data_IF_082431143442
#
_entry.id   IF_082431143442
#
_cell.length_a   1.000
_cell.length_b   1.000
_cell.length_c   1.000
_cell.angle_alpha   90.00
_cell.angle_beta   90.00
_cell.angle_gamma   90.00
#
_symmetry.space_group_name_H-M   'P 1'
#
loop_
_entity.id
_entity.type
_entity.pdbx_description
1 polymer ?
#
# COMPACT_ATOMS: atom_id res chain seq x y z
N UNK A 1 -36.02 28.82 2.48
CA UNK A 1 -36.22 27.46 2.41
C UNK A 1 -35.34 26.84 1.35
N UNK A 2 -34.03 27.00 2.08
CA UNK A 2 -32.50 26.79 1.69
C UNK A 2 -32.26 24.88 1.59
N UNK A 3 -32.18 24.32 0.10
CA UNK A 3 -32.45 22.93 0.27
C UNK A 3 -30.65 22.25 0.63
N UNK A 4 -30.27 21.75 1.40
CA UNK A 4 -29.30 21.43 2.06
C UNK A 4 -29.02 19.66 1.52
N UNK A 5 -28.89 19.55 0.06
CA UNK A 5 -28.60 18.30 -0.51
C UNK A 5 -27.06 18.33 -0.69
N UNK A 6 -26.54 17.48 0.00
CA UNK A 6 -24.92 17.50 0.75
C UNK A 6 -24.24 16.75 -0.98
N UNK A 7 -23.18 17.24 -1.73
CA UNK A 7 -22.65 17.24 -3.13
C UNK A 7 -22.29 15.71 -3.22
N UNK A 8 -22.25 15.14 -2.39
CA UNK A 8 -21.33 13.66 -2.50
C UNK A 8 -22.05 12.43 -2.22
N UNK A 9 -23.28 11.78 -2.92
CA UNK A 9 -23.80 10.94 -2.94
C UNK A 9 -23.73 10.78 -4.44
N UNK A 10 -22.98 9.21 -4.09
CA UNK A 10 -22.98 8.97 -5.61
C UNK A 10 -24.10 8.57 -6.64
N UNK A 11 -24.12 8.49 -7.84
CA UNK A 11 -25.23 8.13 -8.93
C UNK A 11 -26.23 6.87 -8.38
N UNK A 12 -27.04 6.85 -8.37
CA UNK A 12 -27.74 5.80 -7.92
C UNK A 12 -27.71 4.92 -8.92
N UNK A 13 -26.75 3.68 -8.88
CA UNK A 13 -26.62 3.08 -9.72
C UNK A 13 -27.94 1.53 -9.15
N UNK A 14 -28.54 1.31 -10.16
CA UNK A 14 -29.51 0.18 -9.83
C UNK A 14 -28.74 -1.19 -9.69
N UNK A 15 -29.40 -0.95 -8.17
CA UNK A 15 -28.64 -2.56 -7.15
C UNK A 15 -29.60 -3.63 -8.23
N UNK A 16 -28.50 -4.54 -8.76
CA UNK A 16 -28.65 -5.63 -9.30
C UNK A 16 -28.74 -7.14 -8.13
N UNK A 17 -29.13 -8.03 -8.45
CA UNK A 17 -29.48 -9.35 -7.71
C UNK A 17 -27.88 -9.41 -7.26
N UNK A 18 -27.10 -9.75 -8.58
CA UNK A 18 -25.86 -10.54 -7.59
C UNK A 18 -25.29 -9.31 -6.75
N UNK A 19 -25.82 -8.04 -6.75
CA UNK A 19 -25.27 -6.76 -5.73
C UNK A 19 -26.13 -7.25 -4.12
N UNK A 20 -27.41 -7.76 -4.35
CA UNK A 20 -27.97 -8.10 -3.15
C UNK A 20 -27.31 -9.36 -3.00
N UNK A 21 -27.34 -10.49 -3.47
CA UNK A 21 -26.91 -11.56 -3.16
C UNK A 21 -25.07 -11.44 -2.09
N UNK A 22 -24.37 -10.22 -2.83
CA UNK A 22 -22.92 -10.83 -2.34
C UNK A 22 -23.06 -9.52 -1.04
N UNK A 23 -24.09 -8.79 -0.78
CA UNK A 23 -24.55 -7.90 0.44
C UNK A 23 -24.91 -8.68 1.68
N UNK A 24 -25.80 -10.14 1.00
CA UNK A 24 -26.36 -11.00 2.17
C UNK A 24 -25.23 -12.13 2.40
N UNK A 25 -24.10 -12.77 1.50
CA UNK A 25 -22.76 -13.50 1.68
C UNK A 25 -22.06 -12.63 2.86
N UNK A 26 -21.86 -11.31 2.75
CA UNK A 26 -21.19 -10.28 3.60
C UNK A 26 -21.94 -9.83 5.11
N UNK A 27 -22.67 -10.26 4.79
CA UNK A 27 -23.51 -9.86 6.40
C UNK A 27 -23.71 -11.41 7.03
N UNK A 28 -23.68 -12.03 6.33
CA UNK A 28 -23.67 -13.51 7.20
C UNK A 28 -22.31 -14.01 7.50
N UNK A 29 -21.35 -13.90 6.68
CA UNK A 29 -19.81 -13.58 6.96
C UNK A 29 -20.01 -12.87 8.48
N UNK A 30 -19.87 -11.51 8.62
CA UNK A 30 -19.69 -10.81 9.37
C UNK A 30 -20.31 -10.99 10.64
N UNK A 31 -21.74 -12.01 10.36
CA UNK A 31 -22.42 -12.22 11.86
C UNK A 31 -21.53 -13.75 12.57
N UNK A 32 -20.95 -14.52 11.64
CA UNK A 32 -19.94 -15.47 11.96
C UNK A 32 -18.96 -14.98 12.90
N UNK A 33 -18.32 -13.83 12.13
CA UNK A 33 -17.48 -13.88 12.89
C UNK A 33 -16.97 -13.13 13.94
N UNK A 34 -18.54 -12.26 14.14
CA UNK A 34 -18.98 -11.80 15.78
C UNK A 34 -19.01 -12.74 16.99
N UNK A 35 -19.43 -14.24 16.30
CA UNK A 35 -19.24 -15.39 17.34
C UNK A 35 -17.74 -16.17 17.59
N UNK A 36 -16.82 -15.83 16.73
CA UNK A 36 -15.65 -16.13 17.23
C UNK A 36 -14.33 -14.96 17.89
N UNK A 37 -13.89 -15.80 18.94
CA UNK A 37 -12.61 -15.08 19.34
C UNK A 37 -11.98 -14.65 18.66
N UNK A 38 -11.12 -13.62 18.64
CA UNK A 38 -10.46 -12.99 17.97
C UNK A 38 -8.73 -13.54 17.65
N UNK A 39 -8.34 -14.36 18.94
CA UNK A 39 -7.20 -15.34 18.81
C UNK A 39 -7.74 -16.67 17.97
N UNK A 40 -8.91 -17.20 18.07
CA UNK A 40 -9.20 -17.54 17.29
C UNK A 40 -9.38 -17.73 15.83
N UNK A 41 -10.41 -16.41 15.58
CA UNK A 41 -10.05 -16.49 14.27
C UNK A 41 -8.76 -16.07 13.82
N UNK A 42 -8.03 -15.52 14.28
CA UNK A 42 -6.59 -15.67 13.16
C UNK A 42 -5.90 -16.78 13.53
N UNK A 43 -6.35 -17.69 14.14
CA UNK A 43 -5.25 -19.22 14.16
C UNK A 43 -6.05 -20.10 12.77
N UNK A 44 -7.47 -19.55 12.74
CA UNK A 44 -8.31 -20.25 11.85
C UNK A 44 -7.95 -19.47 10.76
N UNK A 45 -7.48 -18.02 10.08
CA UNK A 45 -6.92 -17.52 9.28
C UNK A 45 -5.82 -18.00 8.48
N UNK A 46 -4.81 -18.42 9.73
CA UNK A 46 -3.35 -18.89 9.25
C UNK A 46 -3.56 -20.41 8.63
N UNK A 47 -4.55 -20.91 9.26
CA UNK A 47 -4.42 -22.65 8.66
C UNK A 47 -5.52 -22.47 7.65
N UNK A 48 -6.01 -21.64 7.38
CA UNK A 48 -6.72 -21.39 5.84
C UNK A 48 -5.52 -20.81 4.92
N UNK A 49 -5.13 -19.35 5.17
CA UNK A 49 -4.17 -19.15 4.51
C UNK A 49 -2.65 -20.31 4.20
N UNK A 50 -2.40 -21.30 5.01
CA UNK A 50 -1.63 -22.54 4.63
C UNK A 50 -2.23 -22.95 3.49
N UNK A 51 -3.40 -23.33 3.63
CA UNK A 51 -4.29 -24.05 2.06
C UNK A 51 -4.38 -23.19 1.43
N UNK A 52 -4.55 -22.10 1.39
CA UNK A 52 -4.65 -20.87 0.32
C UNK A 52 -3.00 -20.82 -0.62
N UNK A 53 -1.77 -20.99 -0.18
CA UNK A 53 -0.45 -21.16 -0.85
C UNK A 53 -0.48 -22.37 -1.65
N UNK A 54 -1.00 -23.64 -1.37
CA UNK A 54 -1.07 -24.57 -2.51
C UNK A 54 -2.27 -23.86 -3.39
N UNK A 55 -3.37 -23.63 -3.32
CA UNK A 55 -4.61 -22.99 -4.34
C UNK A 55 -4.20 -22.03 -5.73
N UNK A 56 -3.48 -21.10 -4.67
CA UNK A 56 -2.97 -19.85 -5.60
C UNK A 56 -1.83 -20.02 -5.81
N UNK A 57 -1.25 -20.26 -6.77
CA UNK A 57 -0.09 -20.25 -7.71
C UNK A 57 0.21 -18.58 -8.34
N UNK A 58 -0.36 -18.51 -8.99
CA UNK A 58 -0.06 -17.29 -9.48
C UNK A 58 0.42 -16.24 -8.54
N UNK A 59 -0.61 -16.01 -7.07
CA UNK A 59 -0.45 -15.41 -5.89
C UNK A 59 1.06 -15.25 -5.13
N UNK A 60 0.81 -16.94 -4.83
CA UNK A 60 2.08 -17.48 -4.83
C UNK A 60 3.89 -16.91 -5.21
N UNK A 61 3.89 -17.40 -6.36
CA UNK A 61 4.98 -16.41 -7.19
C UNK A 61 5.04 -14.82 -6.98
N UNK A 62 3.67 -14.20 -6.65
CA UNK A 62 4.04 -12.63 -6.77
C UNK A 62 4.92 -12.67 -5.80
N UNK A 63 4.32 -13.14 -4.74
CA UNK A 63 4.83 -13.19 -2.94
C UNK A 63 6.08 -13.50 -2.92
N UNK A 64 6.84 -14.65 -3.54
CA UNK A 64 8.14 -14.96 -3.91
C UNK A 64 8.65 -14.03 -4.76
N UNK A 65 8.47 -13.00 -5.52
CA UNK A 65 8.67 -12.30 -6.59
C UNK A 65 9.16 -11.14 -5.23
N UNK A 66 7.94 -10.25 -4.63
CA UNK A 66 8.22 -9.09 -3.66
C UNK A 66 8.88 -9.77 -2.85
N UNK A 67 9.01 -10.63 -2.17
CA UNK A 67 10.42 -11.03 -0.84
C UNK A 67 11.28 -11.17 -1.50
N UNK A 68 11.63 -11.61 -2.50
CA UNK A 68 13.14 -11.42 -3.58
C UNK A 68 13.75 -10.20 -3.43
N UNK A 69 12.62 -9.48 -3.46
CA UNK A 69 13.21 -7.95 -4.18
C UNK A 69 13.35 -7.04 -2.66
N UNK A 70 12.52 -7.65 -1.61
CA UNK A 70 12.26 -7.20 0.20
C UNK A 70 13.71 -7.15 0.62
N UNK A 71 13.81 -8.84 0.71
CA UNK A 71 14.86 -9.79 1.72
C UNK A 71 16.11 -9.28 1.09
N UNK A 72 16.05 -10.30 0.29
CA UNK A 72 17.59 -10.96 -0.35
C UNK A 72 17.09 -11.44 -1.89
N UNK A 73 17.69 -11.00 -2.85
CA UNK A 73 17.14 -11.60 -3.87
C UNK A 73 18.22 -12.62 -4.68
N UNK A 74 18.48 -13.40 -3.79
CA UNK A 74 19.59 -14.72 -3.38
C UNK A 74 18.69 -15.45 -3.21
N UNK A 75 17.56 -15.28 -2.45
CA UNK A 75 16.69 -16.22 -1.72
C UNK A 75 16.07 -17.18 -2.67
N UNK A 76 16.02 -18.31 -2.88
CA UNK A 76 15.32 -19.67 -3.59
C UNK A 76 15.34 -20.94 -2.33
N UNK A 77 14.22 -21.71 -3.11
CA UNK A 77 14.32 -23.08 -2.71
C UNK A 77 13.16 -22.87 -1.57
N UNK A 78 13.57 -23.88 -1.02
CA UNK A 78 12.82 -23.78 0.66
C UNK A 78 12.67 -23.08 1.22
N UNK A 79 13.72 -22.21 1.77
CA UNK A 79 13.29 -20.64 2.43
C UNK A 79 12.27 -20.12 2.21
N UNK A 80 12.93 -19.64 0.33
CA UNK A 80 11.59 -18.59 0.38
C UNK A 80 10.27 -19.23 0.41
N UNK A 81 10.04 -20.50 0.13
CA UNK A 81 8.64 -21.17 0.22
C UNK A 81 8.20 -21.06 1.87
N UNK A 82 9.20 -21.14 2.83
CA UNK A 82 8.67 -21.10 3.85
C UNK A 82 8.75 -19.49 4.36
N UNK A 83 8.87 -18.62 3.56
CA UNK A 83 8.49 -17.27 3.87
C UNK A 83 7.26 -16.88 3.20
N UNK A 84 7.32 -17.22 2.01
CA UNK A 84 6.03 -17.00 1.24
C UNK A 84 4.92 -17.83 2.20
N UNK A 85 4.87 -19.07 2.38
CA UNK A 85 3.47 -19.49 3.15
C UNK A 85 3.56 -18.81 4.51
N UNK A 86 4.50 -18.19 5.48
CA UNK A 86 4.60 -18.00 6.07
C UNK A 86 3.22 -17.03 5.68
N UNK A 87 3.82 -15.61 4.79
CA UNK A 87 3.12 -14.50 4.95
C UNK A 87 1.86 -14.74 4.25
N UNK A 88 1.59 -15.68 3.41
CA UNK A 88 -0.08 -16.26 3.27
C UNK A 88 -0.77 -16.60 4.34
N UNK A 89 -0.02 -17.64 5.41
CA UNK A 89 -0.47 -17.53 6.87
C UNK A 89 -1.14 -16.30 7.34
N UNK A 90 -0.17 -15.03 7.31
CA UNK A 90 -0.40 -13.59 8.16
C UNK A 90 -1.68 -12.97 7.54
N UNK A 91 -1.15 -12.89 6.04
CA UNK A 91 -2.19 -12.42 4.93
C UNK A 91 -3.59 -12.60 4.90
N UNK A 92 -4.11 -14.02 5.22
CA UNK A 92 -5.37 -14.56 5.28
C UNK A 92 -6.04 -14.07 6.73
N UNK A 93 -5.06 -14.34 8.06
CA UNK A 93 -5.28 -14.38 9.15
C UNK A 93 -5.85 -12.76 9.55
N UNK A 94 -5.23 -11.76 8.81
CA UNK A 94 -5.22 -10.31 8.90
C UNK A 94 -6.55 -10.17 8.35
N UNK A 95 -6.67 -10.43 7.32
CA UNK A 95 -7.91 -9.98 6.59
C UNK A 95 -9.02 -10.57 7.09
N UNK A 96 -9.12 -11.73 8.00
CA UNK A 96 -10.29 -11.86 8.54
C UNK A 96 -10.87 -11.43 9.38
N UNK A 97 -9.74 -10.65 10.57
CA UNK A 97 -9.37 -10.32 11.04
C UNK A 97 -9.94 -9.23 11.30
N UNK A 98 -9.34 -8.22 10.12
CA UNK A 98 -9.83 -6.79 9.92
C UNK A 98 -11.26 -7.19 9.84
N UNK A 99 -11.78 -7.79 8.68
CA UNK A 99 -13.63 -7.44 8.52
C UNK A 99 -14.35 -8.02 10.04
N UNK A 100 -13.60 -8.29 10.89
CA UNK A 100 -14.38 -8.39 12.62
C UNK A 100 -13.84 -7.12 13.29
N UNK A 101 -12.38 -6.56 13.26
CA UNK A 101 -12.69 -5.47 13.84
C UNK A 101 -13.29 -4.40 13.56
N UNK A 102 -13.72 -4.16 12.49
CA UNK A 102 -14.96 -3.29 12.27
C UNK A 102 -16.00 -4.06 12.91
N UNK A 103 -16.62 -4.60 13.33
CA UNK A 103 -17.80 -5.18 14.55
C UNK A 103 -17.25 -4.77 15.94
N UNK A 104 -16.28 -4.49 16.53
CA UNK A 104 -16.14 -4.34 17.79
C UNK A 104 -15.91 -3.35 18.63
N UNK A 105 -16.39 -3.23 19.94
CA UNK A 105 -16.30 -2.11 20.71
C UNK A 105 -15.13 -1.48 21.16
N UNK A 106 -14.87 -0.03 21.63
CA UNK A 106 -13.75 0.77 21.35
C UNK A 106 -12.88 0.07 22.57
N UNK A 107 -13.03 -0.46 23.57
CA UNK A 107 -12.63 -1.59 24.45
C UNK A 107 -12.25 -2.64 24.13
N UNK A 108 -13.19 -3.56 23.67
CA UNK A 108 -12.52 -4.29 22.74
C UNK A 108 -11.90 -4.13 21.56
N UNK A 109 -11.45 -3.46 21.04
CA UNK A 109 -10.39 -2.74 19.80
C UNK A 109 -9.07 -2.88 20.62
N UNK A 110 -9.22 -2.12 21.61
CA UNK A 110 -7.96 -1.63 22.84
C UNK A 110 -6.89 -2.79 22.86
N UNK A 111 -8.08 -3.79 23.32
CA UNK A 111 -7.54 -5.10 23.80
C UNK A 111 -6.92 -6.04 22.53
N UNK A 112 -6.80 -5.39 21.43
CA UNK A 112 -6.24 -6.46 20.35
C UNK A 112 -5.68 -5.22 19.39
N UNK A 113 -5.63 -4.13 19.95
CA UNK A 113 -4.16 -3.03 18.90
C UNK A 113 -3.88 -2.57 19.94
N UNK A 114 -2.46 -2.71 20.26
CA UNK A 114 -1.52 -1.26 21.00
C UNK A 114 -1.11 -0.43 19.76
N UNK A 115 -1.06 1.10 20.20
CA UNK A 115 -0.98 2.41 19.57
C UNK A 115 0.50 2.81 20.14
N UNK A 116 1.75 2.93 19.26
CA UNK A 116 2.67 3.61 19.47
C UNK A 116 2.80 4.85 18.85
N UNK A 117 3.57 5.71 19.80
CA UNK A 117 4.07 7.17 18.74
C UNK A 117 3.06 8.34 19.11
N UNK A 118 2.89 8.43 19.97
CA UNK A 118 1.90 9.23 20.00
C UNK A 118 1.97 10.78 20.22
N UNK A 119 3.06 10.81 20.52
CA UNK A 119 3.69 12.42 20.41
C UNK A 119 3.88 12.60 18.85
N UNK A 120 4.16 11.93 17.93
CA UNK A 120 5.05 12.44 16.62
C UNK A 120 3.20 12.03 15.66
N UNK A 121 2.63 11.47 16.26
CA UNK A 121 1.03 11.82 15.61
C UNK A 121 0.10 12.59 15.87
N UNK A 122 -0.11 12.53 17.29
CA UNK A 122 -1.04 13.47 17.99
C UNK A 122 -0.64 14.90 18.21
N UNK A 123 0.53 14.73 18.84
CA UNK A 123 1.24 16.36 19.22
C UNK A 123 0.92 17.21 18.26
N UNK A 124 1.28 17.26 16.60
CA UNK A 124 1.27 17.75 15.16
C UNK A 124 -0.31 18.37 15.42
N UNK A 125 -1.22 17.64 15.63
CA UNK A 125 -2.58 17.78 15.50
C UNK A 125 -3.38 18.41 16.22
N UNK A 126 -2.77 18.03 17.82
CA UNK A 126 -3.41 19.33 18.86
C UNK A 126 -2.96 20.68 19.18
N UNK A 127 -1.79 20.67 18.39
CA UNK A 127 -1.14 21.67 18.14
C UNK A 127 -1.70 22.95 16.51
N UNK A 128 -2.91 22.00 16.31
CA UNK A 128 -3.59 23.02 15.30
C UNK A 128 -2.50 22.72 13.90
N UNK A 129 -1.70 22.07 13.69
CA UNK A 129 -0.99 21.51 11.92
C UNK A 129 -1.52 20.19 11.90
N UNK A 130 -1.69 20.12 10.64
CA UNK A 130 -2.33 19.00 9.61
C UNK A 130 -1.00 17.97 9.45
N UNK A 131 -1.74 16.61 9.91
CA UNK A 131 -0.98 15.42 9.72
C UNK A 131 -1.21 14.63 8.45
N UNK A 132 -0.46 14.23 7.78
CA UNK A 132 -0.80 12.90 6.99
C UNK A 132 0.09 11.62 7.20
N UNK A 133 -0.79 10.56 7.21
CA UNK A 133 -0.34 9.47 7.55
C UNK A 133 0.21 8.90 6.27
N UNK A 134 1.18 8.71 6.03
CA UNK A 134 1.39 7.04 5.20
C UNK A 134 1.48 6.16 5.65
N UNK A 135 0.64 5.04 5.10
CA UNK A 135 0.12 3.87 5.24
C UNK A 135 0.45 2.38 4.58
N UNK A 136 0.75 1.87 5.12
CA UNK A 136 1.18 0.31 4.30
C UNK A 136 -0.14 -0.70 4.68
N UNK A 137 -0.54 -1.65 3.73
CA UNK A 137 -1.23 -2.39 3.60
C UNK A 137 -0.51 -3.90 4.42
N UNK A 138 -0.28 -3.44 5.88
CA UNK A 138 0.31 -4.60 6.75
C UNK A 138 -0.69 -4.74 8.12
N UNK A 139 -0.49 -5.84 8.33
CA UNK A 139 -1.59 -6.60 9.57
C UNK A 139 -2.83 -6.37 9.48
N UNK A 140 -3.37 -5.61 10.76
CA UNK A 140 -4.52 -5.34 10.44
C UNK A 140 -4.84 -3.74 10.21
N UNK A 141 -4.35 -3.52 9.64
CA UNK A 141 -4.44 -1.92 9.04
C UNK A 141 -5.69 -1.48 9.10
N UNK A 142 -7.07 -1.74 9.12
CA UNK A 142 -8.51 -1.71 9.32
C UNK A 142 -8.56 -1.21 10.36
N UNK A 143 -7.65 -1.40 11.49
CA UNK A 143 -7.66 -0.78 12.92
C UNK A 143 -7.14 0.65 13.25
N UNK A 144 -7.23 1.38 11.71
CA UNK A 144 -6.36 2.60 11.64
C UNK A 144 -7.51 3.32 11.82
N UNK A 145 -8.98 3.08 10.72
CA UNK A 145 -9.73 3.69 10.34
C UNK A 145 -10.87 4.33 11.94
N UNK A 146 -10.40 3.38 12.70
CA UNK A 146 -10.92 3.77 14.08
C UNK A 146 -9.97 4.62 14.99
N UNK A 147 -9.29 5.23 14.80
CA UNK A 147 -7.46 5.82 15.76
C UNK A 147 -8.60 6.69 16.37
N UNK A 148 -9.39 7.45 16.62
CA UNK A 148 -10.27 7.78 17.67
C UNK A 148 -10.64 7.33 19.05
N UNK A 149 -10.61 5.92 19.17
CA UNK A 149 -10.62 4.82 19.75
C UNK A 149 -9.46 5.18 20.45
N UNK A 150 -8.23 5.76 20.22
CA UNK A 150 -6.76 5.81 21.12
C UNK A 150 -6.60 7.04 21.28
N UNK A 151 -6.77 7.86 20.38
CA UNK A 151 -6.80 9.09 20.10
C UNK A 151 -7.80 9.72 19.93
N UNK A 152 -8.75 10.03 21.35
CA UNK A 152 -10.10 10.76 21.14
C UNK A 152 -10.09 12.05 20.99
N UNK A 153 -8.85 12.84 21.46
CA UNK A 153 -8.56 14.47 21.16
C UNK A 153 -8.36 14.87 20.05
N UNK A 154 -7.88 14.07 19.29
CA UNK A 154 -7.56 13.87 17.76
C UNK A 154 -9.27 13.97 17.05
N UNK A 155 -9.86 15.00 17.00
CA UNK A 155 -11.28 15.00 16.89
C UNK A 155 -11.41 15.00 14.83
N UNK A 156 -10.69 15.64 14.55
CA UNK A 156 -10.47 16.10 12.94
C UNK A 156 -9.57 14.64 12.04
N UNK A 157 -9.90 13.02 11.81
CA UNK A 157 -9.33 12.26 11.07
C UNK A 157 -10.26 11.59 10.16
N UNK A 158 -9.44 11.71 8.93
CA UNK A 158 -9.92 10.60 7.83
C UNK A 158 -8.85 9.91 7.08
N UNK A 159 -9.85 9.46 6.52
CA UNK A 159 -8.93 8.04 5.22
C UNK A 159 -9.35 8.66 3.75
N UNK A 160 -8.33 8.29 2.85
CA UNK A 160 -8.48 8.29 1.53
C UNK A 160 -9.13 6.88 1.18
N UNK A 161 -9.82 6.80 0.38
CA UNK A 161 -9.76 5.32 -0.13
C UNK A 161 -10.41 5.21 -1.46
N UNK A 162 -10.91 3.85 -2.21
CA UNK A 162 -11.48 3.93 -3.03
C UNK A 162 -12.84 2.81 -2.86
N UNK A 163 -13.88 3.65 -3.67
CA UNK A 163 -15.09 3.07 -3.52
C UNK A 163 -15.48 1.34 -4.01
N UNK A 164 -16.35 0.78 -3.49
CA UNK A 164 -16.85 -0.55 -3.56
C UNK A 164 -17.23 -0.46 -4.49
N UNK A 165 -16.79 -1.66 -5.95
CA UNK A 165 -18.00 -2.02 -6.92
C UNK A 165 -19.58 -2.01 -6.56
N UNK A 166 -19.83 -2.54 -5.38
CA UNK A 166 -21.13 -3.02 -4.80
C UNK A 166 -21.76 -1.97 -4.62
N UNK A 167 -22.99 -1.19 -5.00
CA UNK A 167 -23.09 -0.06 -3.86
C UNK A 167 -23.79 -0.16 -2.97
N UNK A 168 -24.43 -1.35 -2.32
CA UNK A 168 -24.82 -1.99 -1.07
C UNK A 168 -23.64 -2.24 0.08
N UNK A 169 -22.54 -2.91 -0.21
CA UNK A 169 -21.41 -2.74 0.34
C UNK A 169 -20.58 -1.25 0.91
N UNK A 170 -20.83 -0.34 -0.23
CA UNK A 170 -19.84 0.87 -0.08
C UNK A 170 -20.98 1.46 0.51
N UNK A 171 -22.54 1.42 0.79
CA UNK A 171 -22.98 2.41 1.78
C UNK A 171 -22.90 1.88 3.04
N UNK A 172 -22.53 0.12 3.27
CA UNK A 172 -22.74 -0.31 4.76
C UNK A 172 -21.73 -0.12 5.23
N UNK A 173 -20.16 -0.26 4.49
CA UNK A 173 -19.20 0.44 4.94
C UNK A 173 -18.74 1.89 5.25
N UNK A 174 -19.04 2.36 4.44
CA UNK A 174 -19.18 4.09 4.45
C UNK A 174 -19.58 4.36 6.04
N UNK A 175 -20.89 3.95 6.16
CA UNK A 175 -21.86 4.17 7.14
C UNK A 175 -20.86 3.77 8.44
N UNK A 176 -20.49 2.57 8.63
CA UNK A 176 -19.56 1.87 9.64
C UNK A 176 -18.25 2.90 9.76
N UNK A 177 -17.95 3.30 9.32
CA UNK A 177 -16.78 4.14 8.67
C UNK A 177 -16.71 5.33 9.75
N UNK A 178 -18.10 6.11 9.47
CA UNK A 178 -17.85 7.51 9.73
C UNK A 178 -19.23 7.79 10.99
N UNK A 179 -20.07 6.81 10.95
CA UNK A 179 -20.64 6.31 12.81
C UNK A 179 -19.68 6.77 13.86
N UNK A 180 -18.55 6.85 13.63
CA UNK A 180 -17.07 6.54 14.69
C UNK A 180 -16.37 8.03 14.67
N UNK A 181 -16.72 8.73 13.61
CA UNK A 181 -16.36 9.97 13.24
C UNK A 181 -15.26 10.35 12.40
N UNK A 182 -14.92 9.36 11.58
CA UNK A 182 -13.97 8.79 10.47
C UNK A 182 -14.52 9.80 9.29
N UNK A 183 -13.53 10.56 9.10
CA UNK A 183 -13.87 10.88 7.42
C UNK A 183 -13.62 10.10 6.52
N UNK A 184 -14.22 9.70 5.48
CA UNK A 184 -13.81 9.31 4.58
C UNK A 184 -14.13 10.35 3.14
N UNK A 185 -12.65 10.21 2.42
CA UNK A 185 -13.24 10.59 1.05
C UNK A 185 -12.50 9.86 0.13
N UNK A 186 -13.23 9.80 -0.94
CA UNK A 186 -13.29 8.85 -1.73
C UNK A 186 -12.28 9.35 -2.80
N UNK A 187 -11.63 8.49 -3.80
CA UNK A 187 -10.80 8.83 -4.35
C UNK A 187 -11.10 9.44 -5.59
N UNK A 188 -12.35 9.21 -6.18
CA UNK A 188 -13.30 9.46 -7.26
C UNK A 188 -13.60 11.43 -6.54
N UNK A 189 -13.52 11.79 -5.86
CA UNK A 189 -14.02 12.97 -5.18
C UNK A 189 -13.09 14.16 -4.95
N UNK A 190 -12.01 13.70 -5.42
CA UNK A 190 -10.69 14.73 -5.74
C UNK A 190 -10.03 14.96 -4.26
N UNK A 191 -9.40 16.09 -4.31
CA UNK A 191 -8.24 16.52 -3.27
C UNK A 191 -8.32 17.19 -2.72
N UNK A 192 -9.56 18.25 -2.69
CA UNK A 192 -10.36 19.77 -2.01
C UNK A 192 -10.77 19.23 -0.40
N UNK A 193 -11.60 18.34 -0.27
CA UNK A 193 -12.11 17.98 1.21
C UNK A 193 -10.99 17.69 1.65
N UNK A 194 -10.29 16.49 1.28
CA UNK A 194 -8.81 16.49 2.52
C UNK A 194 -7.96 17.39 2.76
N UNK A 195 -7.87 17.76 1.26
CA UNK A 195 -7.03 19.59 2.01
C UNK A 195 -7.75 20.50 2.78
N UNK A 196 -8.75 20.66 2.74
CA UNK A 196 -9.16 21.71 3.50
C UNK A 196 -9.32 21.16 5.06
N UNK A 197 -9.66 19.52 5.38
CA UNK A 197 -8.93 19.26 6.25
C UNK A 197 -7.84 19.09 7.08
N UNK A 198 -6.71 19.31 6.26
CA UNK A 198 -5.54 18.88 6.92
C UNK A 198 -5.21 20.28 7.10
N UNK A 199 -5.77 21.76 5.97
CA UNK A 199 -5.30 22.52 6.82
C UNK A 199 -6.04 23.51 8.25
N UNK A 200 -7.14 23.05 8.22
CA UNK A 200 -7.80 22.90 9.73
C UNK A 200 -7.01 22.16 11.16
N UNK A 201 -6.17 21.64 10.83
CA UNK A 201 -5.05 20.80 11.71
C UNK A 201 -5.80 19.03 11.75
N UNK A 202 -6.51 18.75 10.87
CA UNK A 202 -6.39 17.36 11.22
C UNK A 202 -5.61 16.23 10.63
N UNK A 203 -6.14 14.87 10.63
CA UNK A 203 -5.00 13.95 10.06
C UNK A 203 -5.59 13.19 9.06
N UNK A 204 -4.36 12.88 8.24
CA UNK A 204 -5.32 11.76 6.64
C UNK A 204 -4.21 11.01 6.87
N UNK A 205 -5.41 9.23 6.77
CA UNK A 205 -4.46 7.90 6.19
C UNK A 205 -4.57 8.01 4.79
N UNK A 206 -3.74 7.89 4.32
CA UNK A 206 -3.18 7.30 2.84
C UNK A 206 -2.81 5.95 2.75
N UNK A 207 -3.25 4.86 2.20
CA UNK A 207 -2.92 3.73 1.62
C UNK A 207 -1.48 4.32 0.88
N UNK A 208 -0.33 3.68 0.40
CA UNK A 208 0.62 4.17 -0.16
C UNK A 208 1.19 3.17 -0.36
N UNK A 209 1.42 1.83 -0.11
CA UNK A 209 2.47 0.60 -0.60
C UNK A 209 2.26 0.24 -1.98
N UNK A 210 1.07 0.45 -2.29
CA UNK A 210 1.02 -0.38 -3.63
C UNK A 210 1.04 0.52 -5.23
N UNK A 211 1.07 -0.44 -6.42
CA UNK A 211 1.14 -0.01 -7.73
C UNK A 211 0.33 0.92 -8.38
N UNK A 212 0.52 1.91 -8.76
CA UNK A 212 -0.06 3.14 -9.41
C UNK A 212 0.51 3.56 -10.65
N UNK A 213 -0.49 3.30 -11.90
CA UNK A 213 0.44 2.92 -13.26
C UNK A 213 0.36 4.69 -13.17
N UNK A 214 -0.33 5.83 -12.73
CA UNK A 214 -0.28 7.10 -13.31
C UNK A 214 0.88 7.51 -11.99
N UNK A 215 1.39 6.87 -11.30
CA UNK A 215 2.05 7.75 -10.55
C UNK A 215 3.08 7.96 -10.70
N UNK A 216 4.04 8.27 -9.87
CA UNK A 216 5.50 8.82 -9.98
C UNK A 216 6.28 7.48 -10.14
N UNK A 217 7.20 7.37 -10.94
CA UNK A 217 8.66 6.25 -10.92
C UNK A 217 9.40 5.64 -10.55
N UNK A 218 9.48 5.74 -8.73
CA UNK A 218 10.37 6.09 -7.79
C UNK A 218 10.83 4.39 -7.20
N UNK A 219 12.12 4.52 -6.48
CA UNK A 219 12.62 3.62 -5.86
C UNK A 219 11.58 2.85 -4.35
N UNK A 220 11.45 1.41 -4.43
CA UNK A 220 10.35 1.14 -3.65
C UNK A 220 11.82 -0.21 -3.21
N UNK A 221 12.05 0.09 -2.37
CA UNK A 221 13.35 -0.93 -1.77
C UNK A 221 14.32 -1.20 -2.48
N UNK A 222 14.83 0.29 -3.14
CA UNK A 222 15.67 0.33 -4.01
C UNK A 222 15.28 -0.20 -5.54
N UNK A 223 14.47 -0.63 -5.87
CA UNK A 223 13.29 -1.10 -6.84
C UNK A 223 12.46 -0.19 -7.78
N UNK A 224 12.80 0.73 -8.95
CA UNK A 224 12.36 1.64 -9.30
C UNK A 224 10.42 1.34 -9.93
N UNK A 225 8.99 1.86 -9.49
CA UNK A 225 7.70 1.08 -9.51
C UNK A 225 6.94 2.21 -9.24
N UNK A 226 5.92 2.18 -10.07
CA UNK A 226 4.80 3.45 -9.66
C UNK A 226 4.74 3.45 -8.33
N UNK A 227 4.66 4.50 -7.84
CA UNK A 227 3.82 4.72 -6.34
C UNK A 227 3.01 6.14 -6.24
N UNK A 228 1.94 6.19 -5.30
CA UNK A 228 1.10 7.43 -5.21
C UNK A 228 1.71 8.15 -4.95
N UNK A 229 2.35 9.73 -5.55
CA UNK A 229 2.82 11.01 -5.13
C UNK A 229 1.80 11.49 -3.93
N UNK A 230 0.50 10.79 -3.61
CA UNK A 230 -0.59 11.98 -3.05
C UNK A 230 -0.01 12.34 -1.76
N UNK A 231 0.26 11.09 -1.19
CA UNK A 231 0.99 11.50 0.23
C UNK A 231 1.99 12.97 0.65
N UNK A 232 2.72 12.85 -0.40
CA UNK A 232 3.97 13.79 -0.98
C UNK A 232 2.66 15.40 -0.99
N UNK A 233 1.92 15.31 -1.93
CA UNK A 233 1.07 16.09 -2.59
C UNK A 233 0.35 17.36 -1.39
N UNK A 234 0.05 15.85 -1.08
CA UNK A 234 -1.14 16.63 0.17
C UNK A 234 -0.18 17.23 1.47
N UNK A 235 0.77 17.26 2.19
CA UNK A 235 1.87 17.21 2.83
C UNK A 235 2.04 18.50 2.63
N UNK A 236 2.71 18.95 1.18
CA UNK A 236 3.45 19.86 0.67
C UNK A 236 2.43 21.05 0.75
N UNK A 237 1.26 20.80 -0.17
CA UNK A 237 0.40 21.72 -0.57
C UNK A 237 -0.59 22.43 1.07
N UNK A 238 -0.84 21.32 1.82
CA UNK A 238 -1.33 21.92 3.09
C UNK A 238 -0.31 22.52 3.97
N UNK A 239 1.07 22.19 3.89
CA UNK A 239 1.84 22.36 5.01
C UNK A 239 1.64 21.11 6.02
N UNK A 240 1.50 20.13 5.98
CA UNK A 240 1.27 19.43 6.65
C UNK A 240 2.60 18.43 7.57
N UNK A 241 2.69 17.98 8.92
CA UNK A 241 3.75 16.95 8.52
C UNK A 241 3.23 15.69 8.63
N UNK A 242 4.35 14.47 8.48
CA UNK A 242 4.41 13.33 8.16
C UNK A 242 4.67 12.46 9.17
N UNK A 243 3.75 11.23 9.03
CA UNK A 243 4.22 10.31 9.81
C UNK A 243 3.94 8.86 8.53
N UNK A 244 4.83 7.49 8.29
CA UNK A 244 5.05 6.78 8.33
C UNK A 244 4.32 5.74 9.01
N UNK A 245 3.34 4.93 8.65
CA UNK A 245 2.84 3.95 9.17
C UNK A 245 2.51 2.49 9.24
N UNK A 246 2.87 1.33 9.80
CA UNK A 246 2.87 0.07 9.50
C UNK A 246 2.12 -0.71 10.86
N UNK A 247 1.20 -1.64 10.65
CA UNK A 247 0.60 -2.16 11.99
C UNK A 247 1.16 -3.46 11.43
N UNK A 248 1.95 -4.30 12.87
CA UNK A 248 2.99 -5.47 12.86
C UNK A 248 1.66 -6.41 13.60
N UNK A 249 1.54 -7.86 13.12
CA UNK A 249 1.22 -8.57 14.60
C UNK A 249 2.27 -9.17 15.21
N UNK A 250 1.86 -8.96 16.38
CA UNK A 250 2.47 -8.82 18.10
C UNK A 250 2.21 -10.36 18.18
N UNK A 251 1.04 -10.92 18.99
CA UNK A 251 0.43 -11.92 19.33
C UNK A 251 -0.51 -12.37 18.43
N UNK A 252 -0.90 -13.99 18.18
CA UNK A 252 -2.69 -14.32 17.75
C UNK A 252 -3.76 -13.49 18.35
N UNK A 253 -4.01 -12.69 17.39
CA UNK A 253 -4.93 -11.66 17.35
C UNK A 253 -4.67 -10.05 17.78
N UNK A 254 -3.57 -10.16 18.48
CA UNK A 254 -3.23 -8.78 18.71
C UNK A 254 -2.22 -8.31 17.46
N UNK A 255 -2.24 -6.67 17.39
CA UNK A 255 -1.15 -6.09 16.90
C UNK A 255 -0.54 -4.63 17.67
N UNK A 256 0.43 -4.31 16.98
CA UNK A 256 0.89 -3.39 17.26
C UNK A 256 0.67 -2.04 15.98
N UNK A 257 0.39 -1.17 16.15
CA UNK A 257 0.28 -0.22 15.13
C UNK A 257 1.40 1.38 15.39
N UNK A 258 2.54 1.26 14.96
CA UNK A 258 3.43 2.44 15.05
C UNK A 258 3.38 3.25 14.20
N UNK A 259 3.20 4.77 15.04
CA UNK A 259 2.96 6.18 14.35
C UNK A 259 3.34 6.86 14.90
N UNK A 260 4.83 6.42 15.49
CA UNK A 260 6.09 7.63 15.43
C UNK A 260 6.80 7.60 14.64
N UNK A 261 6.70 6.94 12.99
CA UNK A 261 8.28 7.06 11.80
C UNK A 261 7.79 8.09 11.32
N UNK A 262 8.37 9.81 11.95
CA UNK A 262 8.22 10.57 11.04
C UNK A 262 9.17 10.95 9.80
N UNK A 263 8.39 11.35 8.81
CA UNK A 263 8.76 11.16 7.63
C UNK A 263 10.07 12.57 7.45
N UNK A 264 11.48 12.00 7.08
CA UNK A 264 12.63 12.98 7.38
C UNK A 264 12.49 13.26 5.32
N UNK A 265 12.35 14.73 5.08
CA UNK A 265 12.28 15.26 3.88
C UNK A 265 13.60 15.80 3.40
N UNK A 266 15.06 15.79 4.21
CA UNK A 266 16.08 16.69 4.48
C UNK A 266 16.70 16.28 3.35
N UNK A 267 16.73 14.94 2.52
CA UNK A 267 17.43 14.78 1.65
C UNK A 267 16.37 14.64 0.11
N UNK A 268 15.49 15.08 0.37
CA UNK A 268 14.41 15.34 -0.84
C UNK A 268 15.11 16.79 -1.43
N UNK A 269 15.05 16.67 -3.10
CA UNK A 269 15.82 17.86 -3.67
C UNK A 269 13.87 19.27 -4.06
N UNK A 270 12.77 18.62 -3.06
CA UNK A 270 11.98 19.40 -3.20
C UNK A 270 10.69 19.27 -4.51
N UNK A 271 11.24 18.47 -5.55
CA UNK A 271 10.23 17.58 -6.52
C UNK A 271 9.65 16.43 -5.81
N UNK A 272 8.12 16.23 -6.38
CA UNK A 272 7.00 15.83 -6.06
C UNK A 272 7.59 14.06 -6.18
N UNK A 273 8.56 14.20 -6.92
CA UNK A 273 9.52 12.58 -7.01
C UNK A 273 10.47 12.58 -5.69
N UNK A 274 11.01 13.21 -5.75
CA UNK A 274 12.32 13.51 -4.34
C UNK A 274 11.32 13.25 -3.09
N UNK A 275 10.35 13.78 -2.56
CA UNK A 275 9.12 14.19 -1.72
C UNK A 275 8.86 12.23 -1.47
N UNK A 276 8.28 11.80 -2.60
CA UNK A 276 7.61 10.67 -2.66
C UNK A 276 8.41 9.76 -2.51
N UNK A 277 9.94 9.56 -2.54
CA UNK A 277 11.02 8.76 -2.42
C UNK A 277 11.21 8.76 -0.96
N UNK A 278 10.96 9.85 -0.18
CA UNK A 278 11.20 10.03 1.32
C UNK A 278 10.31 9.31 2.03
N UNK A 279 8.72 9.64 1.53
CA UNK A 279 7.63 8.40 1.79
C UNK A 279 7.65 7.66 1.78
N UNK A 280 8.32 6.73 0.40
CA UNK A 280 8.62 5.45 0.74
C UNK A 280 9.64 4.64 1.62
N UNK A 281 10.70 5.67 2.04
CA UNK A 281 11.81 5.26 2.82
C UNK A 281 11.06 5.11 3.97
N UNK A 282 10.46 5.96 4.47
CA UNK A 282 10.03 6.10 5.79
C UNK A 282 8.79 4.55 6.26
N UNK A 283 8.20 4.13 4.90
CA UNK A 283 7.68 3.01 5.10
C UNK A 283 8.18 1.98 4.85
N UNK A 284 9.28 1.43 4.35
CA UNK A 284 10.61 0.45 4.58
C UNK A 284 11.16 0.75 5.14
N UNK A 285 11.02 1.23 6.06
CA UNK A 285 11.67 1.14 7.47
C UNK A 285 10.74 0.49 8.58
N UNK A 286 9.92 0.79 8.76
CA UNK A 286 8.65 0.05 9.22
C UNK A 286 8.67 -1.33 8.80
N UNK A 287 8.12 -1.49 7.06
CA UNK A 287 8.26 -2.19 6.76
C UNK A 287 9.29 -3.60 6.77
N UNK A 288 10.18 -3.36 6.81
CA UNK A 288 11.88 -4.21 7.37
C UNK A 288 11.60 -4.66 8.72
N UNK A 289 10.98 -4.31 9.76
CA UNK A 289 10.62 -4.88 11.01
C UNK A 289 9.32 -5.64 10.84
N UNK A 290 8.40 -5.95 10.08
CA UNK A 290 7.46 -6.54 9.95
C UNK A 290 7.28 -7.06 8.47
N UNK A 291 8.07 -7.40 7.43
CA UNK A 291 7.90 -7.64 6.53
C UNK A 291 6.97 -8.92 6.25
N UNK A 292 6.77 -10.12 6.88
CA UNK A 292 5.71 -10.96 6.71
C UNK A 292 4.55 -10.30 7.07
N UNK A 293 3.94 -9.44 7.90
CA UNK A 293 2.79 -9.06 7.40
C UNK A 293 2.21 -7.99 6.93
N UNK A 294 3.13 -7.68 5.74
CA UNK A 294 2.62 -6.75 4.95
C UNK A 294 1.77 -7.72 3.55
N UNK A 295 0.85 -6.85 2.64
CA UNK A 295 -0.23 -7.79 1.43
C UNK A 295 0.84 -7.46 0.58
N UNK A 296 1.66 -8.79 0.30
CA UNK A 296 2.76 -8.93 -0.64
C UNK A 296 1.56 -9.86 -1.71
N UNK A 297 0.78 -10.39 -1.73
CA UNK A 297 -0.12 -10.43 -2.83
C UNK A 297 -0.53 -9.87 -3.96
N UNK A 298 -0.11 -8.42 -4.17
CA UNK A 298 -0.72 -7.31 -4.59
C UNK A 298 0.73 -7.20 -5.35
N UNK A 299 0.87 -7.51 -6.52
CA UNK A 299 2.10 -7.49 -7.80
C UNK A 299 2.54 -5.47 -7.35
N UNK A 300 3.68 -5.44 -6.39
CA UNK A 300 4.18 -4.26 -5.93
C UNK A 300 4.93 -3.82 -7.01
N UNK A 301 5.79 -4.43 -7.47
CA UNK A 301 6.32 -4.09 -9.20
C UNK A 301 5.74 -4.50 -10.52
N UNK A 302 4.69 -4.14 -10.96
CA UNK A 302 4.03 -4.74 -12.02
C UNK A 302 4.75 -4.03 -13.29
N UNK A 303 5.46 -2.76 -13.02
CA UNK A 303 6.18 -2.03 -14.28
C UNK A 303 6.64 -2.96 -15.03
N UNK A 304 7.14 -4.09 -15.38
CA UNK A 304 7.91 -5.40 -16.14
C UNK A 304 6.79 -5.09 -17.81
N UNK A 305 5.83 -4.70 -17.88
CA UNK A 305 4.38 -4.75 -18.58
C UNK A 305 4.46 -3.65 -19.43
N UNK A 306 5.14 -2.30 -19.10
CA UNK A 306 4.76 -0.83 -19.75
C UNK A 306 5.89 -0.30 -19.23
N UNK A 307 6.55 -0.13 -20.69
CA UNK A 307 8.14 0.90 -20.56
C UNK A 307 7.24 2.31 -19.85
N UNK A 308 7.26 2.58 -18.57
CA UNK A 308 6.61 4.20 -18.55
C UNK A 308 8.11 4.84 -19.00
N UNK A 309 8.26 6.03 -19.42
CA UNK A 309 9.16 6.75 -19.80
C UNK A 309 9.53 7.54 -18.49
N UNK A 310 10.65 7.51 -17.92
CA UNK A 310 10.82 8.49 -16.64
C UNK A 310 10.62 10.33 -17.29
N UNK A 311 10.15 10.81 -16.57
CA UNK A 311 10.47 12.07 -17.20
C UNK A 311 12.15 12.56 -17.24
N UNK A 312 12.27 13.58 -18.04
CA UNK A 312 14.43 13.91 -17.60
C UNK A 312 14.75 14.38 -16.40
N UNK A 313 13.44 14.81 -15.16
CA UNK A 313 13.90 15.79 -13.97
C UNK A 313 13.97 14.08 -13.06
N UNK A 314 12.85 13.04 -13.23
CA UNK A 314 12.76 11.90 -12.35
C UNK A 314 13.77 11.49 -12.52
N UNK A 315 14.58 10.89 -14.12
CA UNK A 315 15.42 10.30 -13.92
C UNK A 315 16.54 10.96 -13.83
N UNK A 316 17.31 11.95 -13.84
CA UNK A 316 18.50 12.74 -13.26
C UNK A 316 18.53 12.31 -11.78
N UNK A 317 17.21 12.66 -11.11
CA UNK A 317 17.11 12.11 -9.47
C UNK A 317 17.62 10.74 -9.23
N UNK A 318 17.05 9.79 -10.33
CA UNK A 318 17.69 8.72 -10.20
C UNK A 318 19.23 8.09 -10.46
N UNK A 319 19.83 8.91 -11.17
CA UNK A 319 20.72 8.42 -11.72
C UNK A 319 22.30 8.28 -10.51
N UNK A 320 21.93 8.77 -9.95
CA UNK A 320 22.88 9.25 -8.51
C UNK A 320 22.40 8.03 -6.99
N UNK A 321 21.61 7.25 -7.07
CA UNK A 321 21.20 6.74 -6.54
C UNK A 321 21.19 4.87 -6.88
N UNK A 322 21.70 4.03 -5.61
CA UNK A 322 21.52 2.58 -5.48
C UNK A 322 20.43 2.40 -6.04
N UNK A 323 20.12 1.60 -7.28
CA UNK A 323 19.47 1.08 -7.96
C UNK A 323 19.20 -0.48 -7.58
N UNK A 324 18.28 -1.18 -7.83
CA UNK A 324 18.10 -2.73 -7.96
C UNK A 324 18.03 -2.71 -9.42
N UNK A 325 19.03 -3.03 -10.26
CA UNK A 325 18.49 -3.22 -11.69
C UNK A 325 17.09 -3.93 -12.59
N UNK A 326 16.38 -3.20 -13.04
CA UNK A 326 15.92 -4.13 -13.87
C UNK A 326 16.33 -4.45 -15.35
N UNK A 327 16.08 -5.89 -15.09
CA UNK A 327 17.10 -7.21 -16.13
C UNK A 327 16.65 -7.01 -17.25
N UNK A 328 17.10 -7.07 -18.52
CA UNK A 328 16.34 -7.83 -19.27
C UNK A 328 17.25 -8.41 -20.09
N UNK A 329 17.01 -9.28 -21.16
CA UNK A 329 17.67 -10.02 -21.90
C UNK A 329 17.37 -10.02 -23.24
N UNK A 330 18.42 -9.88 -24.06
CA UNK A 330 18.55 -9.37 -25.41
C UNK A 330 19.03 -10.59 -26.59
N UNK A 331 18.33 -11.77 -27.08
CA UNK A 331 18.39 -12.43 -27.85
C UNK A 331 19.19 -12.13 -29.23
N UNK A 332 20.49 -11.37 -29.56
CA UNK A 332 20.69 -11.38 -30.81
C UNK A 332 20.73 -12.63 -32.04
N UNK A 333 20.59 -12.06 -33.21
CA UNK A 333 20.38 -12.96 -34.33
C UNK A 333 21.63 -13.55 -34.88
N UNK A 334 21.66 -14.58 -35.53
CA UNK A 334 22.97 -15.10 -35.61
C UNK A 334 23.42 -14.68 -36.92
N UNK A 335 22.85 -14.12 -38.09
CA UNK A 335 23.29 -12.88 -38.57
C UNK A 335 24.03 -11.69 -37.77
N UNK A 336 25.59 -11.51 -38.81
CA UNK A 336 26.08 -10.10 -38.09
C UNK A 336 25.54 -8.85 -38.31
N UNK A 337 24.89 -8.58 -39.70
CA UNK A 337 23.90 -7.49 -39.92
C UNK A 337 22.62 -7.34 -39.04
N UNK A 338 22.06 -8.08 -38.96
CA UNK A 338 20.48 -8.50 -38.54
C UNK A 338 21.45 -7.98 -36.48
N UNK A 339 22.49 -8.32 -36.16
CA UNK A 339 23.12 -8.58 -35.12
C UNK A 339 23.55 -6.83 -34.53
N UNK A 340 23.46 -5.92 -35.96
CA UNK A 340 24.29 -5.00 -35.52
C UNK A 340 22.95 -3.89 -35.44
N UNK A 341 21.96 -4.45 -36.27
CA UNK A 341 20.33 -4.11 -36.31
C UNK A 341 19.98 -3.56 -34.97
N UNK A 342 20.62 -4.35 -33.93
CA UNK A 342 19.77 -4.62 -32.76
C UNK A 342 20.61 -3.45 -31.46
N UNK A 343 21.65 -2.98 -32.11
CA UNK A 343 22.31 -1.65 -31.12
C UNK A 343 21.43 -0.46 -30.77
N UNK A 344 20.96 0.45 -32.33
CA UNK A 344 20.19 0.94 -31.75
C UNK A 344 19.08 0.79 -31.12
N UNK A 345 18.44 -0.25 -30.89
CA UNK A 345 17.28 -0.29 -29.60
C UNK A 345 17.85 -0.98 -28.67
N UNK A 346 18.89 -1.62 -28.38
CA UNK A 346 19.65 -1.58 -27.28
C UNK A 346 20.00 0.09 -26.71
N UNK A 347 20.22 0.96 -26.83
CA UNK A 347 20.92 2.42 -26.94
C UNK A 347 19.18 3.41 -26.31
N UNK A 348 18.18 2.86 -27.26
CA UNK A 348 17.32 3.44 -27.17
C UNK A 348 16.61 2.95 -25.72
N UNK A 349 16.38 1.32 -25.56
CA UNK A 349 15.91 0.69 -24.24
C UNK A 349 16.82 1.60 -23.21
N UNK A 350 17.92 2.09 -23.03
CA UNK A 350 19.21 2.50 -21.92
C UNK A 350 18.51 3.79 -21.73
N UNK A 351 18.04 4.63 -22.52
CA UNK A 351 17.11 5.98 -22.28
C UNK A 351 16.04 6.03 -21.96
N UNK A 352 15.58 4.89 -21.76
CA UNK A 352 13.84 5.27 -21.22
C UNK A 352 13.46 4.61 -19.96
N UNK A 353 15.32 3.81 -19.31
CA UNK A 353 14.99 3.77 -18.04
C UNK A 353 16.68 3.53 -17.47
N UNK A 354 16.64 4.60 -16.74
CA UNK A 354 18.03 4.63 -15.96
C UNK A 354 18.60 3.36 -14.84
N UNK A 355 17.83 2.68 -14.57
CA UNK A 355 17.42 1.19 -14.03
C UNK A 355 17.86 0.12 -14.40
N UNK A 356 17.76 0.23 -15.78
CA UNK A 356 18.16 -1.08 -16.75
C UNK A 356 19.46 -2.05 -17.00
N UNK A 357 19.63 -2.87 -16.74
CA UNK A 357 20.80 -4.06 -17.29
C UNK A 357 20.32 -4.50 -18.25
N UNK A 358 20.92 -4.53 -19.34
CA UNK A 358 21.18 -5.27 -20.88
C UNK A 358 21.81 -6.24 -20.96
N UNK A 359 21.45 -7.46 -20.91
CA UNK A 359 22.31 -8.75 -20.97
C UNK A 359 21.86 -9.42 -21.90
N UNK A 360 23.11 -9.49 -22.86
CA UNK A 360 23.00 -9.86 -24.48
C UNK A 360 22.87 -11.55 -24.55
N UNK A 361 22.12 -12.04 -25.22
CA UNK A 361 22.40 -13.37 -25.84
C UNK A 361 23.18 -13.58 -27.21
N UNK A 362 24.51 -13.68 -27.03
CA UNK A 362 24.78 -14.70 -28.64
C UNK A 362 25.53 -15.68 -29.38
N UNK A 363 24.94 -15.99 -30.69
CA UNK A 363 26.15 -17.16 -30.54
C UNK A 363 27.39 -16.98 -30.22
N UNK A 364 27.77 -18.38 -30.31
CA UNK A 364 29.42 -18.64 -29.44
C UNK A 364 30.33 -18.12 -30.63
N UNK A 365 30.35 -18.18 -31.79
CA UNK A 365 30.97 -17.70 -32.90
C UNK A 365 30.89 -15.88 -33.48
N UNK A 366 29.98 -15.61 -32.27
CA UNK A 366 30.25 -13.78 -32.42
C UNK A 366 31.01 -13.40 -31.26
N UNK A 367 31.69 -14.10 -30.14
CA UNK A 367 32.62 -13.74 -29.26
C UNK A 367 33.97 -13.23 -29.56
N UNK A 368 33.94 -13.39 -31.19
CA UNK A 368 35.85 -13.66 -31.22
C UNK A 368 36.00 -12.51 -31.62
#
# INVERSE_FOLDING_TARGET
MTDSSSPDSPPASRNTFAHHLGMKGFLLMEGLLKLVGMKTLYRLGRAAGAVAWHLLPQRRNIVERNLRIVLDPALRGKELQKLSRENFKRTIANFLCSAKTATLTDEQLKHCVTVGGHEQFAAPVLEGRGQVCAIAHSGNWEALARIRAFYPEVERYGSMYRQFDNPLMEEYVYQRRTERGTQMFSKEGGIKAPMKMLKEGGALGVLSDQFVWEGVYVPFFGKVTGTTPLPALLRKRAGADMVAIAVRTDAPGHWIADMGNVVDFSRSDGSLAGDTIEVNRGLETLIRESVLDVFWMHHRWKSVDRFAPQDKKTAALLENMELKPYRILVAVPRALDEALATVPLIRALKTVRCDMQVNIVCPSAQLG
#
